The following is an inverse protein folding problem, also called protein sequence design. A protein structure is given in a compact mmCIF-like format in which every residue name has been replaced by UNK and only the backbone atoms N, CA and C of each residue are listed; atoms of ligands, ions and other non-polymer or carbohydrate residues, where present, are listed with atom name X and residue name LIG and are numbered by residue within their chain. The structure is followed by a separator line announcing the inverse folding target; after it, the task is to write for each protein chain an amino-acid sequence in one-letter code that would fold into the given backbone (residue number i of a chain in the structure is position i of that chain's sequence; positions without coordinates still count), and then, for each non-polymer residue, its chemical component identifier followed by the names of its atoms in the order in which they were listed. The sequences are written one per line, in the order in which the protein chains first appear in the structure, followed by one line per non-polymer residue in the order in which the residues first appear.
data_IF_531563009263
#
_entry.id   IF_531563009263
#
_cell.length_a   1.000
_cell.length_b   1.000
_cell.length_c   1.000
_cell.angle_alpha   90.00
_cell.angle_beta   90.00
_cell.angle_gamma   90.00
#
_symmetry.space_group_name_H-M   'P 1'
#
loop_
_entity.id
_entity.type
_entity.pdbx_description
1 polymer ?
#
# COMPACT_ATOMS: atom_id res chain seq x y z
N UNK A 1 1.60 -7.28 -12.16
CA UNK A 1 1.30 -6.08 -11.35
C UNK A 1 2.88 -5.41 -10.87
N UNK A 2 2.66 -4.27 -10.11
CA UNK A 2 3.85 -3.03 -10.04
C UNK A 2 5.27 -3.62 -8.50
N UNK A 3 4.37 -4.50 -7.63
CA UNK A 3 5.34 -5.37 -6.99
C UNK A 3 6.03 -5.98 -7.42
N UNK A 4 5.58 -6.80 -8.36
CA UNK A 4 6.61 -7.84 -9.87
C UNK A 4 7.47 -7.08 -9.84
N UNK A 5 7.66 -5.91 -9.99
CA UNK A 5 9.12 -5.43 -11.01
C UNK A 5 9.80 -4.92 -9.89
N UNK A 6 9.01 -4.78 -8.57
CA UNK A 6 10.11 -3.67 -7.66
C UNK A 6 10.80 -4.70 -6.67
N UNK A 7 10.31 -6.18 -6.00
CA UNK A 7 10.83 -6.73 -5.49
C UNK A 7 12.23 -7.65 -5.57
N UNK A 8 12.49 -7.59 -7.19
CA UNK A 8 13.60 -7.53 -7.49
C UNK A 8 15.05 -6.17 -7.61
N UNK A 9 14.57 -5.38 -7.02
CA UNK A 9 15.34 -4.25 -6.93
C UNK A 9 16.54 -4.38 -5.85
N UNK A 10 17.47 -3.94 -5.70
CA UNK A 10 18.35 -3.92 -4.57
C UNK A 10 17.66 -2.80 -3.47
N UNK A 11 18.18 -3.31 -2.26
CA UNK A 11 17.64 -2.97 -0.90
C UNK A 11 17.72 -1.51 -0.82
N UNK A 12 18.26 -1.01 -1.46
CA UNK A 12 18.70 0.52 -1.30
C UNK A 12 17.95 1.23 -2.57
N UNK A 13 17.58 0.72 -3.76
CA UNK A 13 16.63 1.10 -4.60
C UNK A 13 15.20 1.01 -4.27
N UNK A 14 14.86 -0.14 -3.18
CA UNK A 14 13.88 -0.43 -3.11
C UNK A 14 13.34 0.39 -1.54
N UNK A 15 14.16 0.74 -0.26
CA UNK A 15 14.58 1.58 0.05
C UNK A 15 14.09 3.24 -0.12
N UNK A 16 14.98 3.30 -1.38
CA UNK A 16 14.90 5.13 -2.16
C UNK A 16 13.15 5.08 -2.96
N UNK A 17 12.79 3.90 -3.20
CA UNK A 17 11.67 4.06 -4.11
C UNK A 17 10.01 4.16 -2.81
N UNK A 18 10.41 3.20 -2.20
CA UNK A 18 9.55 2.82 -1.13
C UNK A 18 9.03 3.34 0.18
N UNK A 19 10.82 4.01 0.57
CA UNK A 19 10.38 4.71 1.77
C UNK A 19 11.05 3.70 2.92
N UNK A 20 10.87 3.23 2.91
CA UNK A 20 11.21 1.45 3.76
C UNK A 20 11.91 0.50 3.45
N UNK A 21 12.46 -0.52 4.33
CA UNK A 21 13.26 -1.36 4.07
C UNK A 21 12.46 -2.61 3.93
N UNK A 22 12.68 -3.65 3.54
CA UNK A 22 11.87 -4.70 2.73
C UNK A 22 11.55 -5.37 3.69
N UNK A 23 12.18 -5.30 5.70
CA UNK A 23 11.33 -6.43 6.17
C UNK A 23 10.58 -5.52 7.23
N UNK A 24 10.32 -4.10 7.16
CA UNK A 24 8.80 -3.71 7.23
C UNK A 24 8.39 -3.52 6.60
N UNK A 25 8.64 -3.30 5.52
CA UNK A 25 7.66 -3.81 4.11
C UNK A 25 6.93 -5.23 4.61
N UNK A 26 7.07 -5.79 4.62
CA UNK A 26 7.07 -6.80 4.92
C UNK A 26 5.99 -7.59 5.97
N UNK A 27 6.34 -6.60 6.68
CA UNK A 27 5.49 -6.91 8.28
C UNK A 27 4.57 -6.19 7.91
N UNK A 28 3.90 -4.91 7.63
CA UNK A 28 3.40 -4.15 6.76
C UNK A 28 2.24 -4.57 6.31
N UNK A 29 3.00 -5.60 5.34
CA UNK A 29 1.97 -6.86 3.94
C UNK A 29 0.96 -7.72 5.09
N UNK A 30 2.00 -8.04 6.24
CA UNK A 30 1.58 -8.93 6.69
C UNK A 30 0.67 -8.78 7.58
N UNK A 31 0.66 -7.74 8.19
CA UNK A 31 -0.67 -6.40 8.52
C UNK A 31 -2.06 -6.54 8.15
N UNK A 32 -1.73 -6.20 7.06
CA UNK A 32 -2.69 -5.94 5.53
C UNK A 32 -3.26 -7.33 5.73
N UNK A 33 -2.96 -8.20 5.44
CA UNK A 33 -3.12 -9.59 4.76
C UNK A 33 -3.93 -10.11 6.33
N UNK A 34 -3.91 -9.97 7.61
CA UNK A 34 -4.76 -10.05 8.41
C UNK A 34 -5.83 -9.22 8.60
N UNK A 35 -5.60 -8.09 8.22
CA UNK A 35 -6.48 -7.41 8.05
C UNK A 35 -7.73 -7.84 7.07
N UNK A 36 -7.20 -7.84 6.46
CA UNK A 36 -8.08 -8.05 5.25
C UNK A 36 -8.41 -9.65 5.27
N UNK A 37 -8.51 -10.71 5.67
CA UNK A 37 -8.64 -12.03 6.05
C UNK A 37 -9.92 -11.34 6.97
N UNK A 38 -9.75 -11.07 7.99
CA UNK A 38 -10.87 -10.86 9.01
C UNK A 38 -11.55 -10.05 8.47
N UNK A 39 -11.79 -8.95 7.46
CA UNK A 39 -12.92 -8.17 6.13
C UNK A 39 -13.14 -9.19 5.49
N UNK A 40 -12.81 -10.40 4.81
CA UNK A 40 -12.95 -11.55 4.47
C UNK A 40 -14.62 -12.55 5.19
N UNK A 41 -13.85 -12.56 6.40
CA UNK A 41 -14.90 -13.16 7.16
C UNK A 41 -15.96 -12.63 7.48
N UNK A 42 -15.88 -11.19 6.98
CA UNK A 42 -17.41 -10.68 7.33
C UNK A 42 -18.13 -10.56 5.87
N UNK A 43 -17.53 -10.87 5.54
CA UNK A 43 -18.26 -11.11 3.39
C UNK A 43 -17.65 -9.63 2.65
N UNK A 44 -18.09 -9.66 1.64
CA UNK A 44 -17.73 -8.74 0.90
C UNK A 44 -16.64 -8.72 -0.67
N UNK A 45 -17.12 -8.10 -1.47
CA UNK A 45 -16.11 -7.68 -2.73
C UNK A 45 -14.79 -7.80 -2.69
N UNK A 46 -14.11 -9.28 -3.05
CA UNK A 46 -12.45 -9.52 -3.10
C UNK A 46 -11.87 -7.85 -3.99
N UNK A 47 -10.91 -7.43 -3.23
CA UNK A 47 -10.10 -6.47 -3.89
C UNK A 47 -9.53 -6.61 -5.01
N UNK A 48 -9.79 -5.84 -6.20
CA UNK A 48 -8.68 -5.98 -7.27
C UNK A 48 -7.32 -5.89 -7.74
N UNK A 49 -6.77 -5.69 -6.83
CA UNK A 49 -5.44 -4.79 -6.10
C UNK A 49 -4.74 -5.91 -5.52
N UNK A 50 -3.91 -6.75 -5.45
CA UNK A 50 -3.32 -7.29 -4.05
C UNK A 50 -2.70 -6.22 -3.02
N UNK A 51 -2.10 -6.66 -1.57
CA UNK A 51 -1.81 -5.90 -0.93
C UNK A 51 -1.08 -5.49 -0.90
N UNK A 52 0.16 -6.06 -1.96
CA UNK A 52 1.65 -5.40 -1.55
C UNK A 52 1.49 -3.98 -2.93
N UNK A 53 0.33 -4.29 -3.94
CA UNK A 53 0.35 -2.91 -4.66
C UNK A 53 -0.58 -1.84 -4.17
N UNK A 54 -1.87 -2.14 -2.95
CA UNK A 54 -2.41 -1.17 -2.05
C UNK A 54 -1.55 -0.44 -1.31
N UNK A 55 -0.56 -0.99 -0.79
CA UNK A 55 0.37 -0.57 0.36
C UNK A 55 1.68 0.38 -0.41
N UNK A 56 2.04 -0.16 -1.80
CA UNK A 56 2.80 0.74 -2.91
C UNK A 56 1.63 1.98 -3.04
N UNK A 57 0.79 2.03 -3.59
CA UNK A 57 0.01 2.81 -4.26
C UNK A 57 -0.13 3.77 -3.24
N UNK A 58 -0.51 3.20 -1.72
CA UNK A 58 0.09 4.44 -0.36
C UNK A 58 1.27 5.12 -0.44
N UNK A 59 2.14 4.61 -0.59
CA UNK A 59 3.58 5.48 -0.50
C UNK A 59 3.52 6.09 -1.59
N UNK A 60 3.30 5.86 -2.65
CA UNK A 60 3.41 6.90 -3.63
C UNK A 60 2.57 7.77 -3.20
N UNK A 61 1.50 7.69 -2.85
CA UNK A 61 0.37 9.00 -1.91
C UNK A 61 0.91 9.85 -1.27
N UNK A 62 1.54 9.05 -0.43
CA UNK A 62 1.95 9.99 1.01
C UNK A 62 3.16 10.51 0.55
N UNK A 63 4.15 9.91 -0.09
CA UNK A 63 5.32 10.72 -0.48
C UNK A 63 5.57 11.51 -1.76
N UNK A 64 4.86 11.38 -2.83
CA UNK A 64 4.53 11.82 -4.19
C UNK A 64 3.65 13.12 -3.89
N UNK A 65 2.46 12.94 -3.21
CA UNK A 65 1.03 13.47 -3.31
C UNK A 65 0.39 13.66 -4.63
N UNK A 66 0.30 12.17 -5.23
CA UNK A 66 0.10 11.91 -6.55
C UNK A 66 -1.58 11.65 -6.34
N UNK A 67 -2.31 12.13 -7.59
CA UNK A 67 -3.91 11.97 -7.25
C UNK A 67 -4.34 10.91 -7.80
N UNK A 68 -5.49 10.86 -6.87
CA UNK A 68 -6.42 9.39 -7.65
C UNK A 68 -6.37 8.64 -8.70
N UNK A 69 -6.37 9.96 -9.60
CA UNK A 69 -6.73 9.77 -11.13
C UNK A 69 -5.44 9.37 -11.58
N UNK A 70 -4.59 9.62 -11.32
CA UNK A 70 -3.32 9.32 -11.91
C UNK A 70 -2.84 7.95 -11.36
N UNK A 71 -3.13 7.59 -9.84
CA UNK A 71 -2.93 6.33 -9.64
C UNK A 71 -3.92 5.79 -9.86
N UNK A 72 -5.22 5.47 -9.87
CA UNK A 72 -6.04 5.03 -11.02
C UNK A 72 -5.50 4.66 -12.49
N UNK A 73 -5.27 5.24 -13.25
CA UNK A 73 -4.06 4.59 -14.07
C UNK A 73 -3.11 3.99 -14.35
N UNK A 74 -2.06 4.15 -13.38
CA UNK A 74 -0.74 3.34 -13.09
C UNK A 74 -1.40 2.02 -12.79
N UNK A 75 -2.27 1.98 -11.79
CA UNK A 75 -2.65 0.82 -11.05
C UNK A 75 -3.65 -0.20 -12.12
N UNK A 76 -4.55 0.73 -12.62
CA UNK A 76 -5.59 -0.24 -13.69
C UNK A 76 -7.03 -0.53 -13.10
N UNK A 77 -6.99 0.36 -12.21
CA UNK A 77 -8.53 0.25 -10.94
C UNK A 77 -9.05 1.54 -11.49
N UNK A 78 -10.26 1.55 -11.13
CA UNK A 78 -10.71 2.82 -10.48
C UNK A 78 -10.82 4.32 -9.51
N UNK A 79 -10.86 4.71 -10.01
CA UNK A 79 -10.39 5.96 -9.09
C UNK A 79 -11.05 6.12 -7.31
N UNK A 80 -12.23 5.53 -7.69
CA UNK A 80 -13.09 5.73 -6.62
C UNK A 80 -12.26 3.85 -5.84
N UNK A 81 -11.71 3.35 -6.34
CA UNK A 81 -11.04 1.75 -5.65
C UNK A 81 -9.49 2.44 -5.23
N UNK A 82 -9.10 3.30 -6.08
CA UNK A 82 -7.69 3.79 -5.32
C UNK A 82 -8.22 4.56 -3.96
N UNK A 83 -8.72 5.29 -4.01
CA UNK A 83 -9.28 6.11 -3.02
C UNK A 83 -9.77 5.38 -1.48
N UNK A 84 -10.68 4.42 -1.54
CA UNK A 84 -11.28 3.40 -1.24
C UNK A 84 -10.13 2.26 0.15
N UNK A 85 -9.02 2.16 -1.29
CA UNK A 85 -7.78 1.40 -0.66
C UNK A 85 -6.51 2.19 0.02
N UNK A 86 -6.25 3.60 -0.62
CA UNK A 86 -5.50 3.47 0.33
C UNK A 86 -5.86 4.35 1.73
N UNK A 87 -7.34 4.46 1.58
CA UNK A 87 -8.16 5.06 3.14
C UNK A 87 -8.41 3.85 3.81
N UNK A 88 -8.37 2.57 3.62
CA UNK A 88 -8.49 1.35 4.39
C UNK A 88 -6.99 1.31 4.48
N UNK A 89 -6.02 1.07 3.87
CA UNK A 89 -4.52 1.20 4.15
C UNK A 89 -4.39 1.85 5.42
N UNK A 90 -4.57 3.29 5.15
CA UNK A 90 -4.37 4.26 6.52
C UNK A 90 -4.76 3.67 7.90
N UNK A 91 -6.46 3.50 7.69
CA UNK A 91 -7.13 3.17 8.93
C UNK A 91 -6.66 1.70 9.31
N UNK A 92 -5.57 1.10 8.72
CA UNK A 92 -5.19 -0.01 9.51
C UNK A 92 -3.86 0.26 10.25
N UNK A 93 -3.11 0.75 9.76
CA UNK A 93 -1.87 1.61 10.18
C UNK A 93 -2.61 2.58 11.50
N UNK A 94 -3.38 3.44 11.13
CA UNK A 94 -3.83 4.84 12.37
C UNK A 94 -3.91 3.79 13.53
N UNK A 95 -4.61 2.57 13.64
CA UNK A 95 -4.46 1.64 14.71
C UNK A 95 -3.19 1.12 15.17
N UNK A 96 -2.43 1.19 14.61
CA UNK A 96 -0.72 0.40 15.13
C UNK A 96 -0.05 1.89 15.29
N UNK A 97 0.27 2.08 16.21
CA UNK A 97 1.28 3.18 16.50
C UNK A 97 2.65 2.55 16.31
N UNK A 98 3.11 1.59 16.06
CA UNK A 98 4.60 1.15 15.86
C UNK A 98 5.07 0.65 14.88
N UNK A 99 3.77 0.61 13.80
CA UNK A 99 4.43 0.73 12.37
C UNK A 99 3.74 2.04 11.72
N UNK A 100 4.86 3.19 11.54
CA UNK A 100 4.13 4.50 10.71
C UNK A 100 4.67 4.01 9.31
N UNK A 101 3.47 4.40 8.54
CA UNK A 101 3.68 5.17 7.03
C UNK A 101 5.01 6.18 6.53
N UNK A 102 5.35 5.53 5.46
CA UNK A 102 6.24 6.76 5.65
C UNK A 102 5.78 8.10 5.05
N UNK A 103 5.68 9.16 5.32
CA UNK A 103 5.39 10.69 5.02
C UNK A 103 6.23 10.98 4.56
N UNK A 104 6.42 12.11 3.84
CA UNK A 104 7.12 13.11 3.46
C UNK A 104 8.17 13.69 4.35
N UNK A 105 9.18 13.69 4.80
CA UNK A 105 9.91 14.69 5.46
C UNK A 105 10.12 15.88 4.75
N UNK A 106 9.60 16.81 5.23
CA UNK A 106 9.14 18.23 4.92
C UNK A 106 11.23 19.28 5.10
#
# INVERSE_FOLDING_TARGET
MKYEHIHQLNAEKFHSLTGVDYESFTKMVTKLVDADNQKKAQGGRKNKLRIEDQLLMTFEYLREYRTYLSMSKTYGISESAAYKAIKWVKSVFDKEPNLKLPERKI
#
